data_IF_318677914143
#
_entry.id   IF_318677914143
#
_cell.length_a   1.000
_cell.length_b   1.000
_cell.length_c   1.000
_cell.angle_alpha   90.00
_cell.angle_beta   90.00
_cell.angle_gamma   90.00
#
_symmetry.space_group_name_H-M   'P 1'
#
loop_
_entity.id
_entity.type
_entity.pdbx_description
1 polymer ?
#
# COMPACT_ATOMS: atom_id res chain seq x y z
N UNK A 1 -13.05 1.66 -22.00
CA UNK A 1 -13.69 2.29 -20.97
C UNK A 1 -13.32 3.60 -20.61
N UNK A 2 -13.96 4.25 -19.52
CA UNK A 2 -14.12 5.79 -19.38
C UNK A 2 -12.88 5.88 -18.30
N UNK A 3 -12.54 7.22 -18.34
CA UNK A 3 -11.72 7.34 -17.21
C UNK A 3 -12.21 7.36 -15.84
N UNK A 4 -13.67 7.53 -15.56
CA UNK A 4 -14.58 7.74 -14.81
C UNK A 4 -14.86 6.03 -14.29
N UNK A 5 -14.87 5.33 -15.01
CA UNK A 5 -14.91 3.59 -15.00
C UNK A 5 -13.45 3.25 -14.40
N UNK A 6 -12.69 3.78 -14.91
CA UNK A 6 -10.83 3.09 -14.43
C UNK A 6 -10.71 3.77 -13.31
N UNK A 7 -10.98 4.70 -12.61
CA UNK A 7 -11.20 5.19 -11.06
C UNK A 7 -11.85 4.57 -10.45
N UNK A 8 -12.90 4.38 -10.38
CA UNK A 8 -13.67 3.35 -9.86
C UNK A 8 -12.98 1.64 -10.10
N UNK A 9 -12.83 1.54 -11.07
CA UNK A 9 -11.70 0.65 -10.41
C UNK A 9 -10.39 0.06 -9.77
N UNK A 10 -9.73 1.32 -10.32
CA UNK A 10 -8.70 1.48 -9.00
C UNK A 10 -9.06 1.98 -7.62
N UNK A 11 -10.40 2.17 -7.39
CA UNK A 11 -10.39 2.59 -6.12
C UNK A 11 -11.01 1.35 -5.15
N UNK A 12 -11.55 0.71 -6.08
CA UNK A 12 -12.06 -1.18 -5.35
C UNK A 12 -10.46 -1.52 -4.96
N UNK A 13 -9.45 -1.32 -5.34
CA UNK A 13 -8.22 -2.03 -4.52
C UNK A 13 -8.27 -1.54 -2.95
N UNK A 14 -8.62 -0.29 -2.75
CA UNK A 14 -8.67 0.58 -1.45
C UNK A 14 -9.27 0.07 -0.85
N UNK A 15 -11.08 -0.16 -1.62
CA UNK A 15 -11.97 -0.68 -0.71
C UNK A 15 -12.14 -1.57 -0.34
N UNK A 16 -11.36 -2.92 -1.03
CA UNK A 16 -10.98 -4.55 -0.33
C UNK A 16 -10.19 -4.51 0.74
N UNK A 17 -8.99 -3.57 0.59
CA UNK A 17 -8.34 -3.85 1.40
C UNK A 17 -8.83 -2.89 3.06
N UNK A 18 -9.29 -2.36 3.05
CA UNK A 18 -10.38 -1.52 4.07
C UNK A 18 -11.12 -2.84 4.43
N UNK A 19 -11.60 -3.46 3.25
CA UNK A 19 -12.26 -4.54 4.09
C UNK A 19 -11.69 -5.88 4.50
N UNK A 20 -10.66 -5.80 4.16
CA UNK A 20 -9.39 -6.78 4.72
C UNK A 20 -9.65 -8.10 3.81
N UNK A 21 -9.73 -7.59 2.73
CA UNK A 21 -10.72 -8.98 1.97
C UNK A 21 -9.69 -9.15 0.91
N UNK A 22 -8.55 -9.74 0.79
CA UNK A 22 -7.59 -9.62 0.21
C UNK A 22 -7.73 -11.32 -0.91
N UNK A 23 -9.03 -11.67 -1.29
CA UNK A 23 -9.49 -12.47 -2.59
C UNK A 23 -10.53 -11.62 -3.03
N UNK A 24 -11.09 -11.16 -2.72
CA UNK A 24 -11.77 -9.45 -3.44
C UNK A 24 -10.59 -8.98 -4.23
N UNK A 25 -9.82 -8.00 -3.32
CA UNK A 25 -8.60 -7.27 -3.66
C UNK A 25 -7.89 -8.22 -4.94
N UNK A 26 -7.85 -9.44 -4.65
CA UNK A 26 -6.66 -10.36 -6.00
C UNK A 26 -8.16 -10.36 -7.06
N UNK A 27 -9.08 -10.47 -7.14
CA UNK A 27 -10.15 -10.39 -8.22
C UNK A 27 -10.13 -9.21 -9.23
N UNK A 28 -9.74 -8.24 -8.89
CA UNK A 28 -9.78 -7.05 -9.52
C UNK A 28 -7.97 -6.85 -10.11
N UNK A 29 -7.42 -7.86 -10.41
CA UNK A 29 -6.16 -7.91 -10.69
C UNK A 29 -6.32 -8.83 -12.12
N UNK A 30 -5.85 -8.46 -13.01
CA UNK A 30 -5.53 -9.33 -14.44
C UNK A 30 -4.55 -10.49 -13.94
N UNK A 31 -4.82 -11.66 -15.05
CA UNK A 31 -3.83 -12.72 -14.77
C UNK A 31 -2.72 -12.81 -14.57
N UNK A 32 -1.93 -11.83 -15.61
CA UNK A 32 -0.70 -11.07 -15.85
C UNK A 32 -0.33 -10.38 -14.65
N UNK A 33 -0.91 -9.69 -14.04
CA UNK A 33 -0.73 -8.51 -13.30
C UNK A 33 1.12 -8.80 -12.47
N UNK A 34 1.07 -7.24 -12.69
CA UNK A 34 2.87 -7.02 -12.14
C UNK A 34 2.77 -5.95 -11.48
N UNK A 35 3.66 -5.66 -10.40
CA UNK A 35 3.39 -4.44 -9.49
C UNK A 35 5.00 -4.42 -8.81
N UNK A 36 4.90 -2.88 -8.82
CA UNK A 36 6.15 -2.63 -7.80
C UNK A 36 5.99 -1.87 -6.70
N UNK A 37 6.73 -2.69 -5.78
CA UNK A 37 6.28 -2.04 -4.39
C UNK A 37 7.89 -1.94 -3.60
N UNK A 38 7.73 -0.85 -2.45
CA UNK A 38 8.75 -0.59 -1.85
C UNK A 38 9.67 -1.82 -1.11
N UNK A 39 10.69 -1.55 -1.18
CA UNK A 39 11.26 -2.57 -0.73
C UNK A 39 11.53 -3.75 -1.18
N UNK A 40 11.11 -3.92 -2.39
CA UNK A 40 10.73 -5.04 -3.20
C UNK A 40 11.64 -5.11 -4.55
N UNK A 41 12.75 -5.68 -4.64
CA UNK A 41 13.86 -5.30 -6.01
C UNK A 41 12.88 -5.88 -7.19
N UNK A 42 12.20 -6.24 -7.34
CA UNK A 42 11.74 -7.25 -8.67
C UNK A 42 10.01 -7.07 -8.50
N UNK A 43 9.70 -6.84 -9.54
CA UNK A 43 7.74 -6.86 -9.85
C UNK A 43 7.55 -7.76 -9.26
N UNK A 44 6.36 -8.02 -8.71
CA UNK A 44 5.68 -9.06 -7.60
C UNK A 44 4.41 -9.63 -8.58
N UNK A 45 4.08 -10.85 -8.89
CA UNK A 45 3.01 -11.44 -9.52
C UNK A 45 1.78 -10.74 -8.50
N UNK A 46 0.79 -11.20 -8.91
CA UNK A 46 -1.11 -11.09 -8.36
C UNK A 46 -0.63 -12.49 -6.98
N UNK A 47 -0.16 -13.26 -7.16
CA UNK A 47 -0.40 -14.27 -5.73
C UNK A 47 1.29 -13.76 -4.47
N UNK A 48 2.21 -13.08 -5.00
CA UNK A 48 3.36 -12.37 -4.50
C UNK A 48 2.42 -10.91 -3.96
N UNK A 49 2.11 -10.34 -5.04
CA UNK A 49 1.41 -9.19 -4.33
C UNK A 49 0.22 -9.24 -3.22
N UNK A 50 -0.61 -10.27 -3.30
CA UNK A 50 -1.58 -10.76 -2.06
C UNK A 50 -0.35 -10.69 -0.89
N UNK A 51 0.50 -11.73 -0.90
CA UNK A 51 1.12 -12.19 0.35
C UNK A 51 1.85 -10.76 0.85
N UNK A 52 1.97 -9.70 -0.09
CA UNK A 52 3.00 -8.13 0.56
C UNK A 52 1.73 -7.67 1.43
N UNK A 53 0.68 -7.26 0.62
CA UNK A 53 -0.42 -6.72 1.79
C UNK A 53 -1.14 -7.67 2.69
N UNK A 54 -1.29 -9.32 2.80
CA UNK A 54 -1.21 -9.99 3.57
C UNK A 54 -0.54 -9.47 5.08
N UNK A 55 1.12 -9.42 4.79
CA UNK A 55 1.71 -9.06 5.89
C UNK A 55 1.11 -7.88 6.73
N UNK A 56 0.90 -6.33 6.19
CA UNK A 56 0.59 -5.18 6.93
C UNK A 56 -1.21 -5.36 7.69
N UNK A 57 -2.16 -6.21 6.73
CA UNK A 57 -3.63 -6.86 7.07
C UNK A 57 -3.27 -7.39 8.25
N UNK A 58 -2.07 -8.52 8.48
CA UNK A 58 -1.87 -9.26 10.01
C UNK A 58 -1.37 -8.34 10.82
N UNK A 59 -0.04 -7.66 10.85
CA UNK A 59 0.69 -6.75 11.35
C UNK A 59 -0.67 -6.00 12.23
N UNK A 60 -1.25 -5.51 11.78
CA UNK A 60 -2.48 -4.16 11.55
C UNK A 60 -3.76 -4.51 11.49
N UNK A 61 -4.11 -4.90 12.69
CA UNK A 61 -5.98 -5.70 12.29
C UNK A 61 -6.89 -4.72 12.35
N UNK A 62 -6.95 -3.22 12.21
CA UNK A 62 -7.17 -2.16 12.02
C UNK A 62 -6.70 -1.47 10.87
N UNK A 63 -6.22 -1.82 9.93
CA UNK A 63 -5.57 -0.88 9.06
C UNK A 63 -6.53 -0.33 8.37
N UNK A 64 -6.29 0.61 7.84
CA UNK A 64 -7.37 1.76 6.95
C UNK A 64 -6.61 2.56 6.29
N UNK A 65 -6.98 3.13 4.59
CA UNK A 65 -6.63 3.55 4.31
C UNK A 65 -7.75 4.32 3.36
N UNK A 66 -7.03 5.60 3.84
CA UNK A 66 -7.74 7.10 3.55
C UNK A 66 -7.64 7.86 2.24
N UNK A 67 -8.09 8.05 1.25
CA UNK A 67 -8.39 8.00 -0.21
C UNK A 67 -8.46 10.32 0.13
N UNK A 68 -6.90 10.58 -0.54
CA UNK A 68 -7.28 11.93 -0.45
C UNK A 68 -7.28 12.45 -1.74
N UNK A 69 -6.93 11.91 -2.78
CA UNK A 69 -7.25 12.17 -4.15
C UNK A 69 -6.95 11.22 -5.03
N UNK A 70 -7.39 11.66 -6.16
CA UNK A 70 -7.37 10.55 -7.07
C UNK A 70 -7.84 11.57 -8.75
N UNK A 71 -6.36 11.22 -9.70
CA UNK A 71 -6.27 11.37 -11.29
C UNK A 71 -6.21 10.11 -12.12
N UNK A 72 -6.79 10.57 -13.48
CA UNK A 72 -6.93 9.70 -14.12
C UNK A 72 -6.56 10.42 -15.50
N UNK A 73 -5.41 9.58 -16.53
CA UNK A 73 -5.28 10.21 -17.70
C UNK A 73 -5.36 8.67 -18.51
N UNK A 74 -6.61 8.68 -19.38
CA UNK A 74 -6.61 7.20 -20.26
C UNK A 74 -6.67 6.12 -19.30
N UNK A 75 -5.80 4.94 -19.46
CA UNK A 75 -6.26 3.97 -18.91
C UNK A 75 -4.84 3.75 -17.12
N UNK A 76 -4.60 5.02 -17.17
CA UNK A 76 -3.43 5.24 -15.77
C UNK A 76 -4.38 5.98 -14.81
N UNK A 77 -4.44 5.26 -13.34
CA UNK A 77 -5.16 6.25 -12.54
C UNK A 77 -4.27 6.24 -11.22
N UNK A 78 -3.90 7.01 -10.53
CA UNK A 78 -3.51 7.47 -9.49
C UNK A 78 -4.50 7.99 -8.37
N UNK A 79 -4.16 7.43 -7.20
CA UNK A 79 -4.70 7.37 -5.83
C UNK A 79 -3.25 7.83 -4.73
N UNK A 80 -4.20 8.74 -4.27
CA UNK A 80 -3.17 9.09 -3.37
C UNK A 80 -4.08 8.97 -1.69
N UNK A 81 -3.06 8.36 -1.12
CA UNK A 81 -3.76 7.77 0.11
C UNK A 81 -3.19 8.01 1.42
N UNK A 82 -3.67 7.66 2.62
CA UNK A 82 -3.35 7.67 4.17
C UNK A 82 -3.27 6.41 4.79
N UNK A 83 -2.45 5.74 4.82
CA UNK A 83 -3.15 4.19 5.88
C UNK A 83 -2.51 4.59 6.74
N UNK A 84 -3.36 4.12 8.25
CA UNK A 84 -3.00 4.43 9.70
C UNK A 84 -3.67 2.89 10.26
N UNK A 85 -3.10 2.25 11.86
CA UNK A 85 -3.14 1.16 12.34
C UNK A 85 -2.01 1.32 13.20
N UNK A 86 -2.88 -0.03 14.29
CA UNK A 86 -1.98 0.00 14.90
C UNK A 86 -1.25 -1.45 15.08
N UNK A 87 0.15 -1.29 15.79
CA UNK A 87 1.00 -2.74 15.21
C UNK A 87 0.72 -4.08 16.42
N UNK A 88 0.14 -4.16 15.98
CA UNK A 88 -0.57 -4.94 17.38
C UNK A 88 -0.52 -6.76 17.45
N UNK A 89 0.20 -7.00 15.87
CA UNK A 89 0.29 -8.39 15.74
C UNK A 89 2.17 -8.57 15.21
N UNK A 90 2.72 -9.49 14.79
CA UNK A 90 3.71 -9.85 14.20
C UNK A 90 3.88 -8.93 12.87
N UNK A 91 4.76 -8.51 12.59
CA UNK A 91 5.07 -7.74 10.75
C UNK A 91 6.20 -8.85 10.03
N UNK A 92 5.52 -9.84 9.15
CA UNK A 92 7.00 -10.04 8.20
C UNK A 92 7.36 -9.29 7.58
N UNK A 93 8.82 -9.46 7.59
CA UNK A 93 9.66 -8.59 6.38
C UNK A 93 10.14 -8.85 5.24
N UNK A 94 10.26 -8.34 4.42
CA UNK A 94 10.59 -8.98 3.12
C UNK A 94 11.68 -9.69 2.83
N UNK A 95 12.65 -9.44 3.69
CA UNK A 95 14.06 -10.45 4.13
C UNK A 95 13.73 -11.74 4.76
N UNK A 96 12.16 -11.86 5.38
CA UNK A 96 11.90 -13.19 5.69
C UNK A 96 12.24 -12.59 8.03
N UNK A 97 12.42 -11.77 8.12
CA UNK A 97 12.32 -11.49 9.47
C UNK A 97 11.18 -10.98 9.95
N UNK A 98 10.98 -10.67 11.16
CA UNK A 98 9.93 -10.80 11.82
C UNK A 98 10.06 -9.38 12.75
N UNK A 99 8.85 -8.50 13.25
CA UNK A 99 8.80 -7.60 13.91
C UNK A 99 7.88 -7.59 14.80
N UNK A 100 8.18 -8.30 16.17
CA UNK A 100 7.48 -8.30 17.26
C UNK A 100 6.14 -6.95 17.21
N UNK A 101 5.10 -7.44 17.71
CA UNK A 101 4.28 -6.01 18.19
C UNK A 101 5.16 -5.14 18.90
N UNK A 102 4.85 -3.49 18.41
CA UNK A 102 5.36 -2.32 19.19
C UNK A 102 4.38 -1.60 19.97
N UNK A 103 2.96 -2.36 19.50
CA UNK A 103 1.66 -1.78 20.37
C UNK A 103 1.55 0.10 20.05
N UNK A 104 2.61 0.35 18.79
CA UNK A 104 2.40 1.69 18.80
C UNK A 104 1.64 2.10 17.17
N UNK A 105 0.90 3.13 17.32
CA UNK A 105 0.41 3.75 16.30
C UNK A 105 0.81 4.31 14.83
N UNK A 106 0.47 3.74 14.19
CA UNK A 106 0.91 4.36 12.95
C UNK A 106 -0.14 5.15 11.53
N UNK A 107 0.99 6.53 10.79
CA UNK A 107 -0.26 6.76 9.85
C UNK A 107 0.88 7.61 8.58
N UNK A 108 0.63 6.86 7.65
CA UNK A 108 1.85 6.77 6.61
C UNK A 108 1.12 7.15 5.51
N UNK A 109 1.64 8.24 4.68
CA UNK A 109 1.16 8.64 3.36
C UNK A 109 1.54 7.47 2.33
N UNK A 110 1.05 7.81 1.19
CA UNK A 110 1.27 6.85 0.09
C UNK A 110 1.02 7.09 -0.81
N UNK A 111 0.97 6.30 -1.76
CA UNK A 111 0.52 6.72 -3.45
C UNK A 111 0.39 5.38 -4.11
N UNK A 112 -0.48 5.02 -4.97
CA UNK A 112 -0.42 3.62 -6.40
C UNK A 112 -0.63 4.93 -7.15
N UNK A 113 0.31 3.99 -8.81
CA UNK A 113 -0.58 4.29 -10.10
C UNK A 113 -0.61 3.04 -10.46
N UNK A 114 -1.88 3.16 -10.81
CA UNK A 114 -2.04 1.83 -11.48
C UNK A 114 -2.69 2.20 -13.26
N UNK A 115 -2.75 0.83 -13.58
CA UNK A 115 -2.96 0.60 -15.10
C UNK A 115 -3.83 -0.56 -15.62
N UNK A 116 -5.21 0.30 -15.87
CA UNK A 116 -6.16 -0.82 -16.26
C UNK A 116 -6.32 -1.35 -17.67
N UNK A 117 -6.97 -2.67 -17.58
CA UNK A 117 -7.19 -2.95 -18.80
C UNK A 117 -8.33 -3.98 -18.87
N UNK A 118 -8.89 -4.50 -19.59
CA UNK A 118 -10.45 -5.39 -19.92
C UNK A 118 -10.98 -4.91 -18.20
N UNK A 119 -11.05 -3.79 -17.59
CA UNK A 119 -11.60 -3.88 -16.51
C UNK A 119 -11.05 -4.39 -15.06
N UNK A 120 -10.21 -4.60 -15.71
CA UNK A 120 -9.02 -5.37 -14.65
C UNK A 120 -7.63 -4.48 -14.12
N UNK A 121 -7.28 -4.20 -12.38
CA UNK A 121 -6.03 -3.88 -12.90
C UNK A 121 -4.68 -4.77 -13.58
N UNK A 122 -3.90 -4.13 -14.25
CA UNK A 122 -2.96 -5.40 -15.21
C UNK A 122 -1.23 -4.60 -14.37
N UNK A 123 -1.08 -3.24 -14.22
CA UNK A 123 -0.02 -3.14 -13.53
C UNK A 123 -0.58 -1.97 -12.55
N UNK A 124 0.40 -2.33 -11.41
CA UNK A 124 0.63 -1.44 -10.33
C UNK A 124 2.07 -0.94 -9.90
N UNK A 125 2.01 0.33 -9.49
CA UNK A 125 3.26 0.87 -8.63
C UNK A 125 2.55 1.77 -7.83
N UNK A 126 3.64 1.56 -6.48
CA UNK A 126 3.26 1.41 -5.04
C UNK A 126 4.12 2.23 -4.58
N UNK A 127 3.84 3.61 -3.56
CA UNK A 127 5.03 4.60 -3.29
C UNK A 127 4.45 4.76 -1.90
N UNK A 128 5.34 4.59 -1.16
CA UNK A 128 4.74 4.94 0.43
C UNK A 128 6.05 5.14 1.58
N UNK A 129 5.94 6.09 2.58
CA UNK A 129 7.25 6.16 2.94
C UNK A 129 7.37 4.89 3.83
N UNK A 130 8.33 4.42 3.60
CA UNK A 130 9.16 2.89 4.63
C UNK A 130 9.29 3.64 5.73
N UNK A 131 10.31 4.53 5.51
CA UNK A 131 11.30 5.07 6.51
C UNK A 131 10.58 5.42 7.45
N UNK A 132 9.32 6.59 7.17
CA UNK A 132 8.36 7.01 8.15
C UNK A 132 7.53 5.98 9.06
N UNK A 133 7.38 4.84 8.32
CA UNK A 133 6.47 3.31 9.44
C UNK A 133 7.94 3.13 10.16
N UNK A 134 8.96 2.83 10.16
CA UNK A 134 10.07 2.49 10.49
C UNK A 134 10.09 3.22 11.96
N UNK A 135 10.25 4.87 11.53
CA UNK A 135 10.33 5.34 12.79
C UNK A 135 9.29 5.80 13.57
N UNK A 136 8.06 5.15 13.17
CA UNK A 136 6.89 5.62 13.92
C UNK A 136 6.66 4.20 14.41
N UNK A 137 7.18 3.37 13.98
CA UNK A 137 7.15 1.86 15.26
C UNK A 137 7.93 1.82 16.23
N UNK A 138 9.38 2.70 16.55
CA UNK A 138 10.53 3.10 17.00
C UNK A 138 11.74 2.12 16.63
N UNK A 139 12.02 1.54 15.25
CA UNK A 139 12.49 0.48 14.90
C UNK A 139 13.89 1.27 14.10
N UNK A 140 13.77 2.97 13.82
CA UNK A 140 15.30 3.71 13.32
C UNK A 140 14.74 4.82 14.20
N UNK A 141 15.76 5.01 14.24
CA UNK A 141 15.74 7.35 14.53
C UNK A 141 15.96 7.76 13.23
N UNK A 142 14.81 9.14 13.51
CA UNK A 142 14.97 9.86 12.15
C UNK A 142 16.59 10.38 11.39
N UNK A 143 17.05 9.68 10.34
CA UNK A 143 17.94 11.34 9.99
C UNK A 143 17.88 12.39 10.04
N UNK A 144 19.58 12.80 10.23
CA UNK A 144 19.23 14.49 10.44
C UNK A 144 19.10 15.04 9.04
N UNK A 145 18.36 14.08 7.70
CA UNK A 145 17.78 14.67 6.73
C UNK A 145 16.59 15.14 6.83
N UNK A 146 15.84 14.54 8.15
CA UNK A 146 14.06 14.80 8.09
C UNK A 146 14.73 16.22 9.48
N UNK A 147 13.88 17.24 8.91
CA UNK A 147 14.03 18.26 10.04
C UNK A 147 12.72 18.39 10.44
N UNK A 148 12.47 18.66 11.43
CA UNK A 148 11.41 19.49 11.94
C UNK A 148 10.42 21.00 11.11
N UNK A 149 9.09 20.79 11.93
CA UNK A 149 9.22 22.61 11.00
C UNK A 149 9.64 23.41 11.40
N UNK A 150 10.47 23.15 12.85
CA UNK A 150 11.23 24.40 13.56
C UNK A 150 12.80 24.47 13.28
N UNK A 151 12.99 23.62 12.30
CA UNK A 151 14.57 23.23 11.73
C UNK A 151 14.21 24.31 10.49
N UNK A 152 13.43 24.31 10.05
CA UNK A 152 13.58 25.43 8.70
C UNK A 152 12.79 27.15 9.38
#
# INVERSE_FOLDING_TARGET
>A
MSTEENKEIALSLIEALNARDLDLWSRHLSDDYAAEHPGVSVPLDKTRSVAYHQRFVTAFPDIRFEVQGVLAEGARVFVQWTGSGTHTERLATTTGRTIPPTRRRVRVPGAMLTEVREGKIARGWFYWDQLALLAQLGLTEQPGLFLSAEGF
#
